data_IF_851388033696
#
_entry.id   IF_851388033696
#
_cell.length_a   1.000
_cell.length_b   1.000
_cell.length_c   1.000
_cell.angle_alpha   90.00
_cell.angle_beta   90.00
_cell.angle_gamma   90.00
#
_symmetry.space_group_name_H-M   'P 1'
#
loop_
_entity.id
_entity.type
_entity.pdbx_description
1 polymer ?
#
# COMPACT_ATOMS: atom_id res chain seq x y z
N UNK A 1 -11.47 51.54 -57.55
CA UNK A 1 -12.12 51.84 -56.06
C UNK A 1 -12.34 53.29 -55.80
N UNK A 2 -13.64 53.47 -54.96
CA UNK A 2 -13.85 54.64 -54.25
C UNK A 2 -15.19 55.24 -55.46
N UNK A 3 -16.15 54.53 -55.06
CA UNK A 3 -17.63 55.77 -55.31
C UNK A 3 -18.58 55.52 -54.11
N UNK A 4 -18.21 54.87 -52.95
CA UNK A 4 -18.62 54.88 -51.39
C UNK A 4 -18.58 56.42 -51.35
N UNK A 5 -19.79 56.97 -50.49
CA UNK A 5 -20.09 58.08 -50.11
C UNK A 5 -20.74 57.91 -48.54
N UNK A 6 -20.18 58.43 -48.27
CA UNK A 6 -20.35 58.80 -46.25
C UNK A 6 -21.78 59.12 -46.46
N UNK A 7 -22.27 58.72 -45.38
CA UNK A 7 -24.12 59.54 -45.03
C UNK A 7 -23.50 59.79 -43.21
N UNK A 8 -23.47 61.23 -43.66
CA UNK A 8 -22.75 61.82 -42.15
C UNK A 8 -24.22 62.51 -41.22
N UNK A 9 -23.78 62.60 -40.20
CA UNK A 9 -25.19 63.40 -39.32
C UNK A 9 -26.18 62.64 -39.15
N UNK A 10 -26.15 61.32 -38.94
CA UNK A 10 -26.96 59.99 -39.15
C UNK A 10 -27.00 60.09 -37.55
N UNK A 11 -28.21 60.32 -36.72
CA UNK A 11 -28.66 60.12 -35.61
C UNK A 11 -28.96 58.35 -35.03
N UNK A 12 -28.74 58.38 -33.66
CA UNK A 12 -28.68 56.86 -32.74
C UNK A 12 -30.45 56.33 -33.69
N UNK A 13 -30.23 55.93 -34.14
CA UNK A 13 -31.45 54.49 -34.58
C UNK A 13 -31.91 53.98 -33.06
N UNK A 14 -33.40 53.84 -33.63
CA UNK A 14 -34.22 53.38 -32.21
C UNK A 14 -34.90 52.51 -32.21
N UNK A 15 -35.86 52.22 -33.89
CA UNK A 15 -36.25 51.28 -34.45
C UNK A 15 -35.79 49.69 -34.54
N UNK A 16 -35.58 48.76 -35.12
CA UNK A 16 -35.28 47.77 -35.54
C UNK A 16 -34.70 47.74 -37.13
N UNK A 17 -35.62 48.92 -37.43
CA UNK A 17 -35.44 48.71 -39.19
C UNK A 17 -34.21 50.43 -39.17
N UNK A 18 -34.09 51.22 -38.13
CA UNK A 18 -33.45 52.29 -38.58
C UNK A 18 -31.79 51.33 -38.63
N UNK A 19 -31.08 53.17 -39.18
CA UNK A 19 -29.57 52.70 -39.70
C UNK A 19 -29.11 53.09 -38.07
N UNK A 20 -27.70 52.29 -38.37
CA UNK A 20 -27.03 52.57 -37.39
C UNK A 20 -25.71 53.69 -37.53
N UNK A 21 -25.17 54.30 -35.88
CA UNK A 21 -24.43 55.19 -36.61
C UNK A 21 -22.98 54.62 -35.83
N UNK A 22 -22.01 54.91 -35.92
CA UNK A 22 -20.62 54.41 -35.48
C UNK A 22 -20.33 54.64 -33.87
N UNK A 23 -21.19 55.30 -33.12
CA UNK A 23 -21.34 55.36 -31.77
C UNK A 23 -22.56 54.55 -31.62
N UNK A 24 -23.27 53.92 -31.94
CA UNK A 24 -23.75 52.28 -31.59
C UNK A 24 -23.51 51.27 -31.97
N UNK A 25 -22.30 51.58 -32.76
CA UNK A 25 -21.80 50.02 -33.06
C UNK A 25 -20.37 50.21 -31.97
N UNK A 26 -19.57 51.21 -31.89
CA UNK A 26 -18.48 51.06 -30.51
C UNK A 26 -19.74 50.91 -29.16
N UNK A 27 -20.89 51.46 -28.96
CA UNK A 27 -20.86 51.01 -27.96
C UNK A 27 -21.43 49.38 -27.62
N UNK A 28 -21.85 48.99 -28.62
CA UNK A 28 -22.07 47.54 -28.89
C UNK A 28 -20.56 46.54 -28.42
N UNK A 29 -19.86 47.01 -29.76
CA UNK A 29 -18.38 46.58 -29.17
C UNK A 29 -17.57 46.82 -28.13
N UNK A 30 -17.76 47.84 -27.40
CA UNK A 30 -17.17 47.83 -26.26
C UNK A 30 -17.74 47.04 -24.83
N UNK A 31 -19.29 46.84 -24.79
CA UNK A 31 -19.57 46.26 -24.19
C UNK A 31 -19.37 44.30 -24.39
N UNK A 32 -18.43 44.44 -25.97
CA UNK A 32 -18.09 42.86 -26.23
C UNK A 32 -17.05 43.01 -25.76
N UNK A 33 -15.74 43.83 -25.68
CA UNK A 33 -14.71 43.68 -25.27
C UNK A 33 -14.29 43.44 -23.82
N UNK A 34 -15.51 43.80 -23.15
CA UNK A 34 -15.68 44.22 -21.56
C UNK A 34 -16.06 42.55 -21.09
N UNK A 35 -16.34 41.78 -21.86
CA UNK A 35 -17.22 40.30 -22.05
C UNK A 35 -15.55 39.50 -21.76
N UNK A 36 -14.60 40.60 -23.09
CA UNK A 36 -13.07 39.32 -23.33
C UNK A 36 -12.46 39.99 -21.49
N UNK A 37 -12.68 41.26 -21.10
CA UNK A 37 -11.91 41.74 -20.14
C UNK A 37 -12.67 41.63 -18.87
N UNK A 38 -13.42 40.99 -18.42
CA UNK A 38 -14.18 40.65 -16.83
C UNK A 38 -13.65 39.37 -16.72
N UNK A 39 -13.11 38.73 -17.62
CA UNK A 39 -12.59 37.43 -17.27
C UNK A 39 -11.76 37.71 -16.19
N UNK A 40 -11.03 38.48 -16.49
CA UNK A 40 -9.83 39.17 -15.48
C UNK A 40 -9.92 40.66 -14.29
N UNK A 41 -11.16 40.92 -13.95
CA UNK A 41 -11.23 41.78 -12.97
C UNK A 41 -13.04 41.66 -12.60
N UNK A 42 -14.21 41.19 -13.18
CA UNK A 42 -15.44 41.32 -12.22
C UNK A 42 -16.59 40.28 -12.81
N UNK A 43 -16.16 39.05 -13.47
CA UNK A 43 -17.06 38.31 -13.39
C UNK A 43 -17.40 37.19 -11.83
N UNK A 44 -18.61 37.38 -11.60
CA UNK A 44 -19.10 36.55 -10.44
C UNK A 44 -18.66 34.94 -10.89
N UNK A 45 -18.95 34.41 -11.86
CA UNK A 45 -18.59 32.84 -12.13
C UNK A 45 -17.27 32.64 -12.79
N UNK A 46 -17.13 33.38 -13.59
CA UNK A 46 -15.27 33.20 -14.38
C UNK A 46 -14.73 34.63 -14.09
N UNK A 47 -13.19 34.36 -13.18
CA UNK A 47 -11.74 35.19 -13.02
C UNK A 47 -10.53 34.29 -13.41
N UNK A 48 -10.23 35.26 -14.56
CA UNK A 48 -9.06 34.62 -14.85
C UNK A 48 -8.05 35.52 -14.93
N UNK A 49 -7.28 35.59 -13.70
CA UNK A 49 -5.96 36.21 -13.51
C UNK A 49 -4.66 35.94 -14.11
N UNK A 50 -4.57 36.24 -15.51
CA UNK A 50 -3.80 35.50 -16.33
C UNK A 50 -3.16 36.73 -17.33
N UNK A 51 -1.56 36.80 -17.64
CA UNK A 51 -0.88 37.70 -18.39
C UNK A 51 -1.25 37.59 -19.44
N UNK A 52 -2.55 38.36 -19.95
CA UNK A 52 -3.59 37.67 -20.67
C UNK A 52 -2.87 38.09 -22.20
N UNK A 53 -1.89 37.94 -22.70
CA UNK A 53 -1.16 39.32 -24.12
C UNK A 53 -0.46 37.92 -24.10
N UNK A 54 0.52 36.68 -23.62
CA UNK A 54 1.63 36.30 -23.88
C UNK A 54 1.24 35.24 -25.14
N UNK A 55 0.10 34.22 -24.87
CA UNK A 55 0.04 32.83 -25.68
C UNK A 55 -1.38 32.76 -25.48
N UNK A 56 -2.08 32.19 -26.75
CA UNK A 56 -3.91 31.64 -26.76
C UNK A 56 -3.61 30.48 -26.39
N UNK A 57 -4.89 30.10 -25.33
CA UNK A 57 -4.94 28.85 -25.19
C UNK A 57 -5.54 28.21 -26.82
N UNK A 58 -5.39 26.46 -26.48
CA UNK A 58 -5.53 25.97 -27.84
C UNK A 58 -6.16 24.80 -27.93
N UNK A 59 -7.04 24.66 -28.43
CA UNK A 59 -7.88 23.09 -28.55
C UNK A 59 -8.12 22.64 -29.85
N UNK A 60 -7.23 22.17 -30.53
CA UNK A 60 -6.99 21.56 -31.91
C UNK A 60 -7.62 20.17 -32.05
N UNK A 61 -7.83 19.03 -30.81
CA UNK A 61 -8.64 18.07 -30.88
C UNK A 61 -10.25 18.36 -31.21
N UNK A 62 -10.21 17.68 -31.71
CA UNK A 62 -12.01 17.39 -31.77
C UNK A 62 -12.38 17.24 -30.51
N UNK A 63 -13.69 18.07 -29.92
CA UNK A 63 -14.28 17.61 -28.97
C UNK A 63 -13.09 18.36 -27.55
N UNK A 64 -12.07 19.25 -27.96
CA UNK A 64 -11.05 19.49 -26.97
C UNK A 64 -11.57 20.50 -26.36
N UNK A 65 -11.11 20.69 -25.33
CA UNK A 65 -11.27 22.15 -24.67
C UNK A 65 -10.06 22.26 -23.61
N UNK A 66 -9.39 23.97 -23.82
CA UNK A 66 -8.57 24.44 -23.43
C UNK A 66 -8.86 25.52 -22.32
N UNK A 67 -8.36 25.73 -21.20
CA UNK A 67 -8.45 27.06 -20.31
C UNK A 67 -7.14 27.52 -19.77
N UNK A 68 -6.91 28.47 -20.00
CA UNK A 68 -5.70 29.35 -19.33
C UNK A 68 -4.56 29.69 -20.48
N UNK A 69 -3.81 30.70 -20.37
CA UNK A 69 -2.74 31.23 -21.05
C UNK A 69 -1.94 29.94 -21.51
N UNK A 70 -1.65 29.53 -22.70
CA UNK A 70 -1.07 28.76 -23.48
C UNK A 70 -1.41 27.58 -23.13
N UNK A 71 -2.40 26.83 -22.70
CA UNK A 71 -2.69 25.60 -22.24
C UNK A 71 -3.33 25.10 -23.43
N UNK A 72 -2.81 23.96 -23.72
CA UNK A 72 -2.78 23.00 -25.50
C UNK A 72 -3.36 21.39 -24.83
N UNK A 73 -4.72 21.76 -25.38
CA UNK A 73 -5.33 20.33 -26.02
C UNK A 73 -5.75 20.08 -27.53
N UNK A 74 -4.39 18.83 -27.36
CA UNK A 74 -4.85 18.54 -28.67
C UNK A 74 -4.65 16.96 -29.28
N UNK A 75 -4.99 16.50 -28.58
CA UNK A 75 -5.79 14.96 -28.63
C UNK A 75 -7.59 15.51 -28.35
N UNK A 76 -8.12 14.14 -28.99
CA UNK A 76 -9.33 14.42 -29.03
C UNK A 76 -10.27 13.78 -27.65
N UNK A 77 -11.43 14.72 -27.19
CA UNK A 77 -12.03 14.94 -26.83
C UNK A 77 -11.03 14.98 -24.70
N UNK A 78 -10.11 15.43 -24.96
CA UNK A 78 -9.17 15.83 -24.15
C UNK A 78 -9.21 17.28 -23.93
N UNK A 79 -9.05 17.59 -22.05
CA UNK A 79 -9.31 19.27 -21.69
C UNK A 79 -8.03 19.45 -20.81
N UNK A 80 -7.26 20.60 -21.32
CA UNK A 80 -6.17 21.28 -20.72
C UNK A 80 -6.75 22.36 -20.19
N UNK A 81 -6.09 22.06 -18.38
CA UNK A 81 -6.43 23.17 -17.45
C UNK A 81 -5.20 23.85 -16.96
N UNK A 82 -5.64 25.35 -16.74
CA UNK A 82 -4.23 25.88 -16.39
C UNK A 82 -3.06 26.34 -17.07
N UNK A 83 -2.33 27.19 -17.02
CA UNK A 83 -1.35 28.14 -17.57
C UNK A 83 0.24 26.95 -18.34
N UNK A 84 0.04 26.29 -19.52
CA UNK A 84 0.98 26.32 -20.09
C UNK A 84 0.85 24.50 -20.16
N UNK A 85 -0.70 24.49 -19.71
CA UNK A 85 -0.91 22.91 -19.70
C UNK A 85 -0.80 22.20 -21.00
N UNK A 86 -0.72 20.60 -21.18
CA UNK A 86 -0.95 20.03 -22.36
C UNK A 86 -1.68 18.97 -22.01
N UNK A 87 -2.80 18.30 -22.92
CA UNK A 87 -3.38 17.44 -22.85
C UNK A 87 -3.03 16.63 -24.45
N UNK A 88 -2.68 15.84 -24.55
CA UNK A 88 -1.98 14.93 -25.66
C UNK A 88 -2.38 13.98 -25.68
N UNK A 89 -3.42 13.40 -24.79
CA UNK A 89 -4.16 12.16 -24.59
C UNK A 89 -5.12 11.81 -24.88
N UNK A 90 -5.93 10.97 -25.78
CA UNK A 90 -7.42 10.80 -25.95
C UNK A 90 -8.46 11.24 -24.68
N UNK A 91 -9.67 11.86 -24.46
CA UNK A 91 -10.24 11.60 -23.18
C UNK A 91 -9.83 11.41 -21.78
N UNK A 92 -8.44 12.46 -21.77
CA UNK A 92 -7.80 12.82 -20.37
C UNK A 92 -8.15 14.54 -20.36
N UNK A 93 -7.96 14.65 -18.57
CA UNK A 93 -8.01 16.11 -18.52
C UNK A 93 -6.48 15.78 -17.74
N UNK A 94 -6.04 17.54 -18.23
CA UNK A 94 -4.76 17.32 -18.03
C UNK A 94 -4.39 18.50 -17.11
N UNK A 95 -3.86 18.63 -16.20
CA UNK A 95 -3.68 19.88 -15.39
C UNK A 95 -2.52 20.57 -15.15
N UNK A 96 -1.95 19.87 -16.02
CA UNK A 96 0.02 20.39 -16.21
C UNK A 96 0.95 19.89 -17.65
N UNK A 97 1.88 19.73 -17.34
CA UNK A 97 2.67 18.88 -18.46
C UNK A 97 4.20 18.50 -17.74
N UNK A 98 4.39 17.38 -18.32
CA UNK A 98 5.61 16.72 -17.92
C UNK A 98 6.49 18.03 -16.49
N UNK A 99 6.64 17.63 -16.27
CA UNK A 99 7.92 18.07 -14.66
C UNK A 99 7.33 19.72 -14.62
N UNK A 100 6.25 20.02 -14.73
CA UNK A 100 5.17 21.21 -14.17
C UNK A 100 3.57 20.70 -13.72
N UNK A 101 4.17 19.51 -13.13
CA UNK A 101 3.19 18.74 -12.86
C UNK A 101 2.06 19.56 -11.36
N UNK A 102 0.78 19.55 -11.61
CA UNK A 102 -0.14 20.45 -10.59
C UNK A 102 -0.61 19.33 -9.55
N UNK A 103 -1.09 19.77 -8.21
CA UNK A 103 -1.72 19.38 -7.26
C UNK A 103 -2.97 19.18 -7.40
N UNK A 104 -3.57 18.71 -7.20
CA UNK A 104 -5.65 18.44 -6.90
C UNK A 104 -5.66 18.27 -5.81
N UNK A 105 -5.53 19.35 -4.81
CA UNK A 105 -6.24 19.53 -3.39
C UNK A 105 -7.42 19.79 -2.66
N UNK A 106 -7.75 19.26 -1.85
CA UNK A 106 -9.41 18.83 -0.78
C UNK A 106 -10.22 18.56 -1.92
N UNK A 107 -9.81 17.37 -2.18
CA UNK A 107 -10.47 15.69 -2.97
C UNK A 107 -11.12 15.10 -1.67
N UNK A 108 -12.33 15.28 -1.37
CA UNK A 108 -13.40 14.35 -0.59
C UNK A 108 -12.67 12.83 -0.83
N UNK A 109 -13.41 11.86 -0.19
CA UNK A 109 -12.95 10.58 -0.08
C UNK A 109 -13.97 10.11 -0.78
N UNK A 110 -13.56 9.45 -2.01
CA UNK A 110 -13.96 8.77 -3.24
C UNK A 110 -14.90 7.55 -2.62
N UNK A 111 -16.01 7.54 -3.15
CA UNK A 111 -17.16 6.24 -2.59
C UNK A 111 -17.52 5.09 -3.76
N UNK A 112 -17.27 5.87 -5.21
CA UNK A 112 -17.70 4.84 -6.38
C UNK A 112 -16.76 4.37 -6.73
N UNK A 113 -16.78 3.17 -7.64
CA UNK A 113 -15.56 2.93 -7.99
C UNK A 113 -14.62 3.42 -9.02
N UNK A 114 -15.62 4.77 -9.57
CA UNK A 114 -14.75 5.52 -10.23
C UNK A 114 -14.23 7.42 -9.87
N UNK A 115 -14.72 7.19 -8.67
CA UNK A 115 -14.41 7.98 -7.91
C UNK A 115 -12.69 8.74 -7.52
N UNK A 116 -12.14 9.62 -7.31
CA UNK A 116 -10.77 9.92 -7.38
C UNK A 116 -10.53 9.75 -5.94
N UNK A 117 -9.56 8.96 -5.58
CA UNK A 117 -8.96 8.83 -4.36
C UNK A 117 -8.07 9.43 -3.57
N UNK A 118 -8.09 9.72 -2.31
CA UNK A 118 -7.49 10.94 -1.60
C UNK A 118 -6.34 10.47 -0.78
N UNK A 119 -5.28 11.11 -0.36
CA UNK A 119 -4.22 10.13 0.39
C UNK A 119 -4.70 10.13 1.47
N UNK A 120 -5.82 10.31 2.27
CA UNK A 120 -6.19 9.73 3.61
C UNK A 120 -6.71 8.40 3.07
N UNK A 121 -7.93 7.80 2.13
CA UNK A 121 -7.81 6.54 1.81
C UNK A 121 -6.86 5.96 1.33
N UNK A 122 -6.10 5.82 0.79
CA UNK A 122 -4.62 5.74 0.12
C UNK A 122 -3.57 5.18 1.71
N UNK A 123 -3.55 6.25 2.38
CA UNK A 123 -3.14 5.71 4.11
C UNK A 123 -3.62 4.82 4.70
N UNK A 124 -4.86 4.98 4.43
CA UNK A 124 -5.86 3.75 5.27
C UNK A 124 -5.86 2.47 4.58
N UNK A 125 -5.69 1.75 3.53
CA UNK A 125 -5.83 1.08 2.52
C UNK A 125 -4.48 0.58 3.08
N UNK A 126 -3.04 1.35 2.95
CA UNK A 126 -1.79 0.73 3.06
C UNK A 126 -1.59 0.13 4.12
N UNK A 127 -2.26 1.21 5.61
CA UNK A 127 -2.25 0.68 6.82
C UNK A 127 -3.11 -0.49 7.15
N UNK A 128 -4.20 -0.83 6.59
CA UNK A 128 -4.97 -2.00 6.72
C UNK A 128 -4.33 -3.44 6.11
N UNK A 129 -3.55 -3.42 4.75
CA UNK A 129 -2.77 -4.35 4.52
C UNK A 129 -1.92 -4.69 4.58
N UNK A 130 -0.77 -3.71 5.56
CA UNK A 130 0.60 -4.28 5.57
C UNK A 130 0.67 -4.29 7.80
N UNK A 131 -0.87 -4.36 7.76
CA UNK A 131 -0.88 -3.91 9.48
C UNK A 131 -0.43 -2.88 10.35
N UNK A 132 -1.10 -2.19 10.88
CA UNK A 132 -0.70 -1.17 11.73
C UNK A 132 0.93 -1.35 12.10
N UNK A 133 1.29 -0.78 10.72
CA UNK A 133 2.89 -0.03 10.96
C UNK A 133 2.89 0.99 11.73
N UNK A 134 3.85 1.03 12.76
CA UNK A 134 4.23 2.33 13.62
C UNK A 134 5.06 2.79 12.68
N UNK A 135 4.67 4.30 12.99
CA UNK A 135 5.07 5.80 12.17
C UNK A 135 6.62 5.23 12.51
N UNK A 136 6.89 5.22 11.27
CA UNK A 136 8.75 5.16 10.68
C UNK A 136 9.21 3.85 10.77
N UNK A 137 8.36 2.60 10.57
CA UNK A 137 8.53 1.09 10.46
C UNK A 137 8.19 0.55 8.64
N UNK A 138 9.41 0.48 8.19
CA UNK A 138 9.08 0.39 6.40
C UNK A 138 7.96 -1.58 6.78
N UNK A 139 7.31 -1.68 5.64
CA UNK A 139 6.95 -2.81 5.57
C UNK A 139 7.63 -4.09 5.89
N UNK A 140 9.04 -4.06 4.88
CA UNK A 140 10.37 -4.86 5.62
C UNK A 140 10.66 -4.92 6.97
N UNK A 141 10.62 -4.23 7.78
CA UNK A 141 10.84 -4.15 8.75
C UNK A 141 10.18 -5.47 9.83
N UNK A 142 8.94 -5.07 9.39
CA UNK A 142 7.47 -5.77 9.96
C UNK A 142 8.05 -7.06 9.52
N UNK A 143 7.90 -7.33 8.35
CA UNK A 143 7.83 -8.96 8.11
C UNK A 143 8.64 -9.48 8.15
N UNK A 144 10.20 -8.80 8.71
CA UNK A 144 11.49 -9.59 9.11
C UNK A 144 11.68 -9.72 10.53
N UNK A 145 10.84 -8.93 11.52
CA UNK A 145 10.67 -9.01 12.76
C UNK A 145 10.18 -10.20 12.70
N UNK A 146 8.58 -10.62 11.80
CA UNK A 146 7.89 -11.88 11.96
C UNK A 146 8.31 -12.83 11.69
N UNK A 147 9.36 -12.74 10.75
CA UNK A 147 10.02 -13.85 10.04
C UNK A 147 11.24 -14.47 11.13
N UNK A 148 11.83 -13.24 11.42
CA UNK A 148 13.09 -13.56 13.06
C UNK A 148 11.83 -14.19 13.95
N UNK A 149 10.71 -13.66 14.26
CA UNK A 149 10.23 -14.18 15.38
C UNK A 149 9.92 -15.88 15.00
N UNK A 150 9.16 -15.97 13.72
CA UNK A 150 8.88 -16.99 13.11
C UNK A 150 10.62 -18.18 13.24
N UNK A 151 11.54 -17.62 12.99
CA UNK A 151 13.38 -18.70 12.79
C UNK A 151 13.42 -18.75 13.99
N UNK A 152 12.97 -18.53 15.43
CA UNK A 152 13.75 -18.22 16.66
C UNK A 152 12.66 -19.47 16.83
N UNK A 153 11.67 -18.99 16.98
CA UNK A 153 10.49 -20.55 17.07
C UNK A 153 10.99 -21.86 16.51
N UNK A 154 11.15 -21.54 15.17
CA UNK A 154 11.05 -23.12 14.50
C UNK A 154 12.55 -23.35 15.06
N UNK A 155 13.71 -22.88 15.22
CA UNK A 155 14.69 -23.29 16.24
C UNK A 155 14.76 -23.66 17.27
N UNK A 156 13.96 -23.08 17.93
CA UNK A 156 13.66 -23.55 19.43
C UNK A 156 12.72 -25.22 19.43
N UNK A 157 11.87 -25.45 18.57
CA UNK A 157 11.69 -26.71 18.29
C UNK A 157 12.32 -27.12 17.60
N UNK A 158 13.11 -27.16 16.72
CA UNK A 158 14.00 -27.70 16.61
C UNK A 158 14.94 -28.62 17.34
N UNK A 159 15.31 -27.63 18.47
CA UNK A 159 16.32 -27.70 19.76
C UNK A 159 15.88 -28.79 20.93
N UNK A 160 14.15 -28.69 21.08
CA UNK A 160 13.51 -29.20 21.89
C UNK A 160 13.31 -30.64 21.73
N UNK A 161 13.47 -30.76 19.89
CA UNK A 161 12.92 -32.14 19.75
C UNK A 161 14.27 -33.20 19.51
N UNK A 162 15.61 -32.46 18.76
CA UNK A 162 16.65 -32.89 19.17
C UNK A 162 17.08 -33.21 20.55
N UNK A 163 17.02 -32.63 21.74
CA UNK A 163 16.90 -33.20 23.19
C UNK A 163 15.99 -33.88 23.62
N UNK A 164 14.99 -34.09 22.93
CA UNK A 164 14.00 -34.87 23.32
C UNK A 164 14.53 -36.82 22.89
N UNK A 165 15.15 -36.63 21.63
CA UNK A 165 15.98 -37.83 21.01
C UNK A 165 16.77 -37.97 21.96
N UNK A 166 17.78 -37.12 22.34
CA UNK A 166 18.99 -36.83 23.31
C UNK A 166 18.74 -37.96 24.84
N UNK A 167 17.49 -37.22 25.32
CA UNK A 167 16.33 -38.12 26.64
C UNK A 167 16.49 -39.18 26.12
N UNK A 168 16.24 -39.87 25.16
CA UNK A 168 15.64 -41.53 24.41
C UNK A 168 16.34 -42.28 24.88
N UNK A 169 18.04 -41.44 24.31
CA UNK A 169 19.04 -42.45 24.80
C UNK A 169 19.51 -42.70 25.62
N UNK A 170 19.27 -41.54 26.58
CA UNK A 170 19.98 -41.37 27.91
C UNK A 170 19.31 -42.58 28.92
N UNK A 171 18.21 -43.01 28.77
CA UNK A 171 17.85 -43.19 29.69
C UNK A 171 18.31 -45.32 29.42
N UNK A 172 18.79 -45.61 30.79
CA UNK A 172 19.30 -47.17 30.93
C UNK A 172 18.61 -47.83 30.65
N UNK A 173 18.58 -48.98 30.36
CA UNK A 173 17.49 -50.51 30.35
C UNK A 173 18.58 -51.29 30.49
N UNK A 174 18.84 -51.77 31.79
CA UNK A 174 19.99 -52.55 32.19
C UNK A 174 19.53 -53.50 33.08
N UNK A 175 19.39 -54.72 32.40
CA UNK A 175 18.29 -56.03 33.15
C UNK A 175 19.21 -56.97 34.52
N UNK A 176 18.52 -57.15 35.40
CA UNK A 176 19.32 -57.73 36.90
C UNK A 176 20.16 -58.82 36.36
N UNK A 177 21.15 -59.09 37.12
CA UNK A 177 21.62 -60.79 36.42
C UNK A 177 20.82 -61.87 37.20
N UNK A 178 20.52 -61.56 38.75
CA UNK A 178 19.35 -62.34 39.42
C UNK A 178 18.45 -62.07 39.88
N UNK A 179 17.18 -63.17 39.31
CA UNK A 179 16.03 -63.07 39.90
C UNK A 179 15.27 -62.32 41.42
N UNK A 180 14.72 -61.68 41.40
CA UNK A 180 14.18 -60.67 42.74
C UNK A 180 15.35 -59.54 42.88
N UNK A 181 16.17 -59.06 42.12
CA UNK A 181 17.01 -57.80 41.98
C UNK A 181 16.34 -57.19 41.10
N UNK A 182 16.64 -55.66 41.74
CA UNK A 182 16.58 -54.23 41.07
C UNK A 182 17.94 -53.55 40.35
N UNK A 183 17.96 -53.22 39.30
CA UNK A 183 19.43 -52.96 39.23
C UNK A 183 19.16 -51.07 38.33
N UNK A 184 19.79 -50.40 39.54
CA UNK A 184 19.62 -48.74 38.99
C UNK A 184 20.79 -48.24 38.00
N UNK A 185 20.85 -47.69 37.27
CA UNK A 185 21.42 -46.88 36.50
C UNK A 185 21.68 -45.75 35.64
N UNK A 186 22.64 -44.72 35.65
CA UNK A 186 22.36 -43.72 34.62
C UNK A 186 22.87 -43.77 33.67
N UNK A 187 22.12 -42.87 32.76
CA UNK A 187 23.16 -42.95 31.04
C UNK A 187 22.57 -41.35 30.91
N UNK A 188 23.81 -41.12 29.80
CA UNK A 188 24.04 -39.56 28.82
C UNK A 188 23.27 -40.38 27.58
N UNK A 189 23.00 -39.03 26.74
CA UNK A 189 22.89 -39.22 25.87
C UNK A 189 23.12 -38.14 24.47
N UNK A 190 23.56 -38.03 23.65
CA UNK A 190 23.73 -36.75 22.95
C UNK A 190 23.23 -37.02 21.32
N UNK A 191 22.52 -36.20 20.72
CA UNK A 191 22.03 -35.97 19.65
C UNK A 191 21.79 -34.42 19.15
N UNK A 192 22.87 -34.58 18.12
CA UNK A 192 22.94 -33.01 17.34
C UNK A 192 23.62 -31.96 18.47
N UNK A 193 22.64 -31.01 18.64
CA UNK A 193 22.93 -29.81 19.44
C UNK A 193 21.88 -30.37 21.01
N UNK A 194 21.43 -31.50 21.21
CA UNK A 194 20.98 -31.34 22.28
C UNK A 194 21.64 -32.44 23.03
N UNK A 195 21.68 -32.34 24.36
CA UNK A 195 22.21 -33.73 25.20
C UNK A 195 20.93 -33.44 26.33
N UNK A 196 21.11 -34.82 26.83
CA UNK A 196 20.34 -35.49 28.12
C UNK A 196 21.15 -36.49 28.88
N UNK A 197 20.58 -36.53 30.90
CA UNK A 197 20.75 -37.54 31.39
C UNK A 197 19.68 -38.17 31.51
N UNK A 198 19.71 -39.53 31.81
CA UNK A 198 18.85 -40.57 32.35
C UNK A 198 18.92 -41.22 33.47
N UNK A 199 17.93 -41.54 34.86
CA UNK A 199 18.35 -42.52 35.60
C UNK A 199 17.47 -43.54 35.18
N UNK A 200 17.64 -44.77 35.38
CA UNK A 200 16.27 -45.88 35.44
C UNK A 200 16.83 -46.96 36.54
N UNK A 201 15.74 -47.64 36.43
CA UNK A 201 15.61 -48.72 37.28
C UNK A 201 14.97 -50.21 36.48
N UNK A 202 15.55 -51.23 36.83
CA UNK A 202 14.80 -52.28 36.18
C UNK A 202 14.77 -53.23 38.00
N UNK A 203 13.62 -54.13 37.73
CA UNK A 203 13.29 -55.05 38.36
C UNK A 203 13.10 -56.74 37.51
N UNK A 204 13.68 -57.27 38.21
CA UNK A 204 13.15 -58.70 37.28
C UNK A 204 12.72 -59.42 38.61
N UNK A 205 11.22 -60.26 38.16
CA UNK A 205 10.67 -61.25 39.16
C UNK A 205 11.42 -62.40 40.00
N UNK A 206 10.73 -62.19 40.78
CA UNK A 206 11.87 -64.09 41.43
C UNK A 206 11.44 -64.92 40.83
N UNK A 207 10.32 -65.43 39.77
CA UNK A 207 10.19 -66.26 38.96
C UNK A 207 11.19 -66.11 37.77
N UNK A 208 11.82 -65.18 37.52
CA UNK A 208 12.10 -64.75 36.44
C UNK A 208 11.95 -64.53 35.09
N UNK A 209 10.05 -64.93 34.96
CA UNK A 209 9.33 -64.84 33.85
C UNK A 209 9.02 -63.16 33.95
N UNK A 210 8.99 -61.90 34.55
CA UNK A 210 9.01 -60.48 34.38
C UNK A 210 10.19 -59.38 34.77
N UNK A 211 10.14 -58.70 33.86
CA UNK A 211 10.49 -57.71 33.83
C UNK A 211 10.26 -56.59 33.86
N UNK A 212 10.53 -55.55 34.24
CA UNK A 212 9.91 -54.14 34.46
C UNK A 212 10.99 -53.21 34.56
N UNK A 213 10.97 -52.24 33.63
CA UNK A 213 11.76 -50.86 33.67
C UNK A 213 10.95 -49.92 33.92
N UNK A 214 11.57 -48.83 34.62
CA UNK A 214 11.12 -46.80 34.55
C UNK A 214 12.26 -46.50 34.66
N UNK A 215 12.54 -45.94 33.52
CA UNK A 215 13.27 -44.33 33.40
C UNK A 215 12.77 -43.25 33.52
N UNK A 216 13.68 -41.91 34.32
CA UNK A 216 13.57 -40.50 33.83
C UNK A 216 14.66 -40.07 33.01
N UNK A 217 14.58 -39.01 32.81
CA UNK A 217 15.95 -38.20 32.21
C UNK A 217 14.98 -36.64 32.02
N UNK A 218 16.15 -36.00 31.66
CA UNK A 218 16.21 -34.40 31.87
C UNK A 218 17.20 -34.28 30.82
N UNK A 219 16.55 -33.21 29.99
CA UNK A 219 17.45 -32.80 28.37
C UNK A 219 17.88 -31.03 29.38
N UNK A 220 19.14 -31.26 27.85
CA UNK A 220 19.74 -29.08 28.26
C UNK A 220 18.82 -28.53 27.44
N UNK A 221 17.80 -28.64 27.29
CA UNK A 221 16.59 -28.02 26.96
C UNK A 221 15.33 -27.25 28.54
N UNK A 222 15.85 -28.30 29.37
CA UNK A 222 14.74 -28.09 30.81
C UNK A 222 13.79 -28.97 30.69
N UNK A 223 13.70 -29.99 29.67
CA UNK A 223 12.20 -30.72 29.65
C UNK A 223 13.08 -31.98 30.10
N UNK A 224 11.68 -32.71 30.80
CA UNK A 224 11.69 -34.01 31.44
C UNK A 224 11.04 -34.78 30.77
N UNK A 225 11.59 -36.32 30.76
CA UNK A 225 10.97 -37.77 29.96
C UNK A 225 10.77 -38.91 30.80
N UNK A 226 9.48 -39.64 30.96
CA UNK A 226 9.65 -40.71 31.61
C UNK A 226 9.06 -42.09 30.48
N UNK A 227 9.98 -43.20 30.80
CA UNK A 227 9.53 -44.20 30.26
C UNK A 227 9.21 -45.51 31.21
N UNK A 228 8.15 -46.22 30.79
CA UNK A 228 7.76 -47.46 31.61
C UNK A 228 7.87 -48.26 30.12
N UNK A 229 8.73 -49.82 30.58
CA UNK A 229 8.52 -51.18 29.82
C UNK A 229 7.90 -52.29 30.45
N UNK A 230 7.85 -53.30 29.97
CA UNK A 230 7.65 -54.82 30.57
C UNK A 230 7.74 -55.60 29.71
N UNK A 231 8.42 -56.37 30.05
CA UNK A 231 9.23 -57.43 29.33
C UNK A 231 8.89 -58.97 29.97
N UNK A 232 8.34 -60.33 29.36
CA UNK A 232 7.93 -61.70 29.67
C UNK A 232 8.70 -62.21 29.38
N UNK A 233 9.63 -63.38 29.90
CA UNK A 233 10.48 -64.62 29.59
C UNK A 233 9.85 -65.40 29.64
N UNK A 234 9.68 -66.46 28.31
CA UNK A 234 8.86 -67.67 28.50
C UNK A 234 9.80 -69.08 28.25
#
# INVERSE_FOLDING_TARGET
MGAERQITNVAAGTADTDAVNVAQMNSALASVANMAASAGTGSPTFATNGDGDAVPAKATGHHATAMGSNAQASADNSVAIGADSVADRENTVSIGTKGKERQIANVAAGTQGTDAVNVDQLNQTVAGAVGNLPAGVSAKDYTDQRFNSMQNSVNQVAKNAYAGVAAAMAMPNMTPSKPGNTVVAGGAGSYKSGAALGVGATYRSRDSKWLVNGAVSVTSTGDAGVRAQVGYEF
#
